data_IF_594057972148
#
_entry.id   IF_594057972148
#
_cell.length_a   1.000
_cell.length_b   1.000
_cell.length_c   1.000
_cell.angle_alpha   90.00
_cell.angle_beta   90.00
_cell.angle_gamma   90.00
#
_symmetry.space_group_name_H-M   'P 1'
#
loop_
_entity.id
_entity.type
_entity.pdbx_description
1 polymer ?
#
# COMPACT_ATOMS: atom_id res chain seq x y z
N UNK A 1 6.94 -9.24 5.74
CA UNK A 1 6.81 -8.17 5.47
C UNK A 1 6.86 -8.09 6.93
N UNK A 2 7.50 -6.19 7.63
CA UNK A 2 7.48 -5.36 8.75
C UNK A 2 7.43 -3.91 8.43
N UNK A 3 6.03 -3.53 9.00
CA UNK A 3 5.78 -1.96 8.89
C UNK A 3 6.81 -1.13 10.03
N UNK A 4 7.20 0.03 9.26
CA UNK A 4 7.97 0.93 9.71
C UNK A 4 9.30 1.02 10.28
N UNK A 5 9.59 -0.52 10.71
CA UNK A 5 10.94 -0.44 11.37
C UNK A 5 11.71 -1.19 10.73
N UNK A 6 12.75 -0.86 10.12
CA UNK A 6 13.66 -0.93 9.15
C UNK A 6 14.49 -2.31 9.98
N UNK A 7 15.33 -1.74 11.15
CA UNK A 7 16.21 -2.38 11.72
C UNK A 7 15.87 -3.87 12.07
N UNK A 8 14.48 -3.92 12.50
CA UNK A 8 13.77 -4.81 13.35
C UNK A 8 13.39 -5.50 12.05
N UNK A 9 12.89 -5.67 10.81
CA UNK A 9 13.12 -6.14 9.52
C UNK A 9 14.55 -6.95 9.43
N UNK A 10 15.50 -5.95 9.53
CA UNK A 10 16.99 -6.53 9.43
C UNK A 10 17.22 -7.49 10.43
N UNK A 11 17.05 -7.34 11.43
CA UNK A 11 17.19 -8.44 13.10
C UNK A 11 16.60 -9.81 12.62
N UNK A 12 15.22 -9.52 12.05
CA UNK A 12 14.36 -10.60 12.26
C UNK A 12 14.37 -11.57 10.59
N UNK A 13 15.41 -10.79 9.88
CA UNK A 13 15.45 -11.38 8.52
C UNK A 13 14.18 -11.37 7.77
N UNK A 14 13.02 -10.17 7.49
CA UNK A 14 12.05 -10.26 7.32
C UNK A 14 12.43 -10.31 5.34
N UNK A 15 11.68 -10.12 4.43
CA UNK A 15 11.92 -10.36 2.99
C UNK A 15 11.32 -9.09 3.17
N UNK A 16 10.99 -8.40 3.43
CA UNK A 16 11.08 -6.48 3.20
C UNK A 16 10.55 -5.76 4.37
N UNK A 17 10.40 -4.50 4.05
CA UNK A 17 9.79 -3.11 4.68
C UNK A 17 9.03 -2.47 4.31
N UNK A 18 7.55 -1.89 4.75
CA UNK A 18 7.00 -1.15 4.54
C UNK A 18 6.79 0.37 4.90
N UNK A 19 8.08 1.90 4.74
CA UNK A 19 8.07 3.15 4.99
C UNK A 19 7.05 4.09 4.79
N UNK A 20 6.68 4.65 5.66
CA UNK A 20 5.67 6.07 5.10
C UNK A 20 6.84 6.91 5.10
N UNK A 21 6.12 8.51 4.93
CA UNK A 21 7.11 9.46 4.70
C UNK A 21 7.54 9.99 5.74
N UNK A 22 7.14 9.60 6.93
CA UNK A 22 7.97 10.17 8.62
C UNK A 22 9.04 9.25 8.77
N UNK A 23 9.40 8.07 8.43
CA UNK A 23 10.18 6.38 8.89
C UNK A 23 12.18 7.29 8.17
N UNK A 24 12.45 5.82 7.95
CA UNK A 24 13.32 5.83 7.40
C UNK A 24 13.43 5.80 5.72
N UNK A 25 14.00 6.43 5.07
CA UNK A 25 14.16 7.04 3.62
C UNK A 25 14.49 5.79 2.77
N UNK A 26 13.44 5.46 1.64
CA UNK A 26 13.57 4.27 0.61
C UNK A 26 15.38 3.79 0.37
N UNK A 27 15.69 5.03 0.13
CA UNK A 27 17.07 4.80 0.01
C UNK A 27 18.06 4.25 1.02
N UNK A 28 17.53 4.62 2.15
CA UNK A 28 18.84 4.17 3.26
C UNK A 28 18.03 2.69 4.09
N UNK A 29 16.52 2.45 3.75
CA UNK A 29 15.91 1.05 4.11
C UNK A 29 16.71 0.06 2.81
N UNK A 30 16.95 0.22 1.52
CA UNK A 30 17.32 -0.35 0.83
C UNK A 30 18.84 -0.50 1.35
N UNK A 31 20.05 0.07 1.74
CA UNK A 31 21.19 0.17 1.79
C UNK A 31 21.31 -0.60 3.35
N UNK A 32 20.13 -0.24 4.02
CA UNK A 32 20.56 -1.52 5.38
C UNK A 32 20.23 -2.94 5.28
N UNK A 33 18.49 -3.32 4.10
CA UNK A 33 18.24 -5.02 3.94
C UNK A 33 19.04 -5.54 2.73
N UNK A 34 19.45 -4.25 1.81
CA UNK A 34 20.23 -4.92 0.59
C UNK A 34 19.45 -5.33 -0.46
N UNK A 35 19.26 -5.61 -1.51
CA UNK A 35 19.03 -5.16 -3.73
C UNK A 35 17.63 -6.16 -3.26
N UNK A 36 18.00 -7.75 -2.55
CA UNK A 36 16.73 -8.59 -2.53
C UNK A 36 15.55 -8.14 -2.01
N UNK A 37 15.65 -7.29 -0.92
CA UNK A 37 14.67 -6.87 -0.23
C UNK A 37 13.34 -6.16 -0.51
N UNK A 38 12.43 -6.39 -0.21
CA UNK A 38 11.09 -5.43 -1.00
C UNK A 38 11.03 -4.37 -0.29
N UNK A 39 11.25 -3.20 -0.50
CA UNK A 39 11.05 -1.99 0.12
C UNK A 39 9.14 -1.46 -0.78
N UNK A 40 8.13 -1.35 0.17
CA UNK A 40 7.26 -0.29 -0.10
C UNK A 40 6.80 0.91 0.28
N UNK A 41 6.75 1.95 -0.13
CA UNK A 41 6.61 3.48 0.58
C UNK A 41 5.32 3.68 0.22
N UNK A 42 4.85 4.55 1.41
CA UNK A 42 3.33 4.90 1.57
C UNK A 42 3.90 6.37 0.66
N UNK A 43 2.64 6.77 -0.37
CA UNK A 43 2.94 7.71 -1.21
C UNK A 43 1.49 8.31 -1.13
N UNK A 44 1.15 9.97 -1.18
CA UNK A 44 -0.10 10.33 -1.57
C UNK A 44 -0.31 11.83 -2.61
N UNK A 45 0.72 11.52 -3.16
CA UNK A 45 0.50 12.50 -4.32
C UNK A 45 1.68 12.36 -5.38
N UNK A 46 1.51 12.77 -6.64
CA UNK A 46 2.60 12.32 -7.81
C UNK A 46 3.89 12.58 -7.49
N UNK A 47 4.18 13.42 -6.41
CA UNK A 47 5.21 14.14 -6.20
C UNK A 47 6.45 12.69 -5.20
N UNK A 48 5.27 12.15 -4.12
CA UNK A 48 6.32 11.31 -3.39
C UNK A 48 6.02 9.95 -4.07
N UNK A 49 5.06 9.84 -5.27
CA UNK A 49 5.21 8.45 -5.56
C UNK A 49 6.74 8.54 -6.65
N UNK A 50 7.27 9.35 -7.89
CA UNK A 50 8.08 9.86 -8.57
C UNK A 50 9.18 9.46 -7.79
N UNK A 51 9.26 10.15 -6.44
CA UNK A 51 10.37 10.29 -5.71
C UNK A 51 11.18 8.31 -4.88
N UNK A 52 9.28 7.87 -4.28
CA UNK A 52 9.69 6.91 -3.98
C UNK A 52 10.53 6.03 -5.09
N UNK A 53 9.65 5.84 -6.38
CA UNK A 53 10.40 5.08 -7.47
C UNK A 53 11.56 5.34 -7.46
N UNK A 54 12.16 6.15 -8.27
CA UNK A 54 13.51 6.86 -8.27
C UNK A 54 14.47 6.27 -6.82
N UNK A 55 14.04 6.75 -5.62
CA UNK A 55 14.68 6.22 -4.73
C UNK A 55 14.51 4.23 -4.35
N UNK A 56 13.75 3.57 -5.40
CA UNK A 56 14.34 1.76 -5.80
C UNK A 56 13.14 1.47 -4.90
N UNK A 57 12.07 2.18 -4.54
CA UNK A 57 10.68 1.27 -3.92
C UNK A 57 10.33 0.33 -4.77
N UNK A 58 9.90 -1.14 -4.71
CA UNK A 58 9.32 -1.89 -5.48
C UNK A 58 7.74 -1.98 -5.16
N UNK A 59 7.55 -1.13 -4.77
CA UNK A 59 5.46 -1.04 -5.11
C UNK A 59 5.18 0.21 -4.56
N UNK A 60 4.21 0.60 -4.60
CA UNK A 60 3.60 2.17 -3.45
C UNK A 60 2.11 1.33 -2.52
N UNK A 61 2.14 1.98 -1.17
CA UNK A 61 0.97 2.21 -0.48
C UNK A 61 0.13 3.38 -1.11
N UNK A 62 -0.71 3.23 -1.63
CA UNK A 62 -1.79 4.71 -2.02
C UNK A 62 -2.55 4.93 -0.84
N UNK A 63 -3.10 5.94 -0.04
CA UNK A 63 -3.99 6.18 0.81
C UNK A 63 -4.05 7.18 1.65
N UNK A 64 -4.65 7.59 2.80
CA UNK A 64 -5.92 6.61 2.51
C UNK A 64 -6.76 7.61 1.94
N UNK A 65 -7.64 5.72 1.29
CA UNK A 65 -8.66 6.32 -0.15
C UNK A 65 -10.30 6.56 0.92
N UNK A 66 -10.21 5.98 1.96
CA UNK A 66 -11.33 6.63 2.68
C UNK A 66 -11.17 6.75 4.54
N UNK A 67 -11.48 7.52 5.36
CA UNK A 67 -11.75 7.60 6.76
C UNK A 67 -11.10 6.19 7.60
N UNK A 68 -10.30 6.19 7.63
CA UNK A 68 -9.91 5.36 8.36
C UNK A 68 -9.77 5.13 10.57
N UNK A 69 -9.79 4.23 11.44
CA UNK A 69 -9.87 4.32 12.38
C UNK A 69 -7.89 3.67 12.59
N UNK A 70 -7.74 3.30 11.93
CA UNK A 70 -6.59 2.72 12.24
C UNK A 70 -4.98 3.43 11.63
N UNK A 71 -5.16 4.76 10.96
CA UNK A 71 -4.24 5.91 10.85
C UNK A 71 -5.08 7.49 10.96
N UNK A 72 -5.66 7.57 11.85
CA UNK A 72 -6.51 8.84 12.14
C UNK A 72 -6.18 10.13 11.48
N UNK A 73 -4.68 10.41 11.71
CA UNK A 73 -3.91 11.24 10.92
C UNK A 73 -3.76 11.23 9.48
N UNK A 74 -4.24 10.32 8.49
CA UNK A 74 -3.57 10.16 7.40
C UNK A 74 -4.52 11.26 6.82
N UNK A 75 -3.92 11.91 5.49
CA UNK A 75 -4.42 12.47 4.74
C UNK A 75 -5.62 11.57 3.35
N UNK A 76 -6.59 11.94 3.71
CA UNK A 76 -7.06 11.45 2.18
C UNK A 76 -7.01 11.62 0.79
N UNK A 77 -6.55 10.60 0.06
CA UNK A 77 -6.40 10.58 -1.14
C UNK A 77 -7.61 10.52 -2.26
N UNK A 78 -7.71 11.23 -3.36
CA UNK A 78 -8.68 10.82 -3.68
C UNK A 78 -8.93 9.99 -5.02
N UNK A 79 -9.77 9.37 -5.55
CA UNK A 79 -9.21 8.62 -7.09
C UNK A 79 -9.07 8.59 -7.97
N UNK A 80 -9.29 10.12 -7.87
CA UNK A 80 -8.06 10.78 -9.02
C UNK A 80 -7.07 10.91 -8.91
N UNK A 81 -6.28 11.43 -7.60
CA UNK A 81 -5.26 11.63 -7.61
C UNK A 81 -4.54 10.18 -7.48
N UNK A 82 -5.17 9.20 -7.20
CA UNK A 82 -5.05 7.78 -7.03
C UNK A 82 -4.86 7.57 -8.48
N UNK A 83 -5.18 7.77 -9.36
CA UNK A 83 -5.08 7.52 -11.16
C UNK A 83 -3.96 7.99 -11.72
N UNK A 84 -3.95 9.63 -11.15
CA UNK A 84 -2.48 10.16 -11.78
C UNK A 84 -1.43 9.75 -11.15
N UNK A 85 -1.45 8.83 -9.96
CA UNK A 85 -0.35 8.07 -9.32
C UNK A 85 0.23 7.00 -9.88
N UNK A 86 -1.30 5.99 -10.48
CA UNK A 86 -0.57 4.76 -11.44
C UNK A 86 -0.47 5.21 -12.67
N UNK A 87 -0.46 6.58 -13.14
CA UNK A 87 -0.23 6.73 -14.57
C UNK A 87 1.16 7.60 -14.69
N UNK A 88 1.97 7.84 -13.42
CA UNK A 88 2.69 8.58 -13.56
C UNK A 88 4.38 7.51 -13.23
N UNK A 89 4.10 6.39 -12.69
CA UNK A 89 4.95 5.29 -12.17
C UNK A 89 4.96 3.68 -12.77
N UNK A 90 5.74 3.02 -12.74
CA UNK A 90 5.76 2.09 -13.64
C UNK A 90 5.85 1.01 -12.22
N UNK A 91 6.01 0.86 -11.00
CA UNK A 91 6.35 -0.12 -10.09
C UNK A 91 4.68 -0.30 -9.72
N UNK A 92 4.47 -1.83 -9.29
CA UNK A 92 2.92 -1.66 -8.71
C UNK A 92 2.66 -1.00 -7.51
N UNK A 93 0.72 -0.83 -7.89
CA UNK A 93 0.06 0.47 -6.53
C UNK A 93 -0.35 -0.53 -6.03
N UNK A 94 -1.06 -0.46 -4.70
CA UNK A 94 -1.76 -0.69 -4.45
C UNK A 94 -2.41 0.44 -3.40
N UNK A 95 -3.89 0.55 -3.30
CA UNK A 95 -4.75 1.06 -2.86
C UNK A 95 -5.14 0.41 -1.34
N UNK A 96 -4.63 1.71 -0.33
CA UNK A 96 -4.97 1.53 1.38
C UNK A 96 -5.87 2.42 1.65
N UNK A 97 -5.78 2.16 3.05
CA UNK A 97 -6.80 3.05 3.73
C UNK A 97 -8.52 3.27 3.70
N UNK A 98 -8.91 2.36 5.12
CA UNK A 98 -10.86 2.35 4.72
C UNK A 98 -11.59 1.50 3.68
N UNK A 99 -10.46 0.54 2.90
CA UNK A 99 -10.65 -0.11 1.58
C UNK A 99 -11.22 -1.52 2.66
N UNK A 100 -12.61 -2.10 1.58
CA UNK A 100 -13.23 -3.36 2.10
C UNK A 100 -13.97 -3.98 0.46
N UNK A 101 -14.42 -5.01 0.88
CA UNK A 101 -15.51 -5.70 -0.08
C UNK A 101 -16.14 -4.47 -0.66
N UNK A 102 -16.97 -3.70 0.06
CA UNK A 102 -18.36 -2.64 -0.23
C UNK A 102 -17.62 -1.64 -1.04
N UNK A 103 -16.39 -1.38 -0.96
CA UNK A 103 -15.48 -0.33 -1.61
C UNK A 103 -14.74 -0.28 -3.20
N UNK A 104 -14.70 -2.02 -2.62
CA UNK A 104 -13.37 -2.18 -2.89
C UNK A 104 -13.85 -1.83 -4.84
N UNK A 105 -15.09 -1.97 -5.48
CA UNK A 105 -15.57 -1.64 -6.80
C UNK A 105 -15.31 -0.03 -7.32
N UNK A 106 -14.65 0.86 -5.70
CA UNK A 106 -14.42 2.11 -6.86
C UNK A 106 -12.91 1.82 -7.40
N UNK A 107 -12.12 0.76 -6.61
CA UNK A 107 -10.63 0.90 -7.31
C UNK A 107 -10.62 0.64 -8.85
N UNK A 108 -11.75 0.33 -9.47
CA UNK A 108 -11.69 -0.15 -10.90
C UNK A 108 -11.62 0.90 -11.73
N UNK A 109 -10.90 0.56 -12.71
CA UNK A 109 -10.00 1.82 -13.74
C UNK A 109 -9.04 2.55 -12.69
N UNK A 110 -8.58 2.84 -11.93
CA UNK A 110 -8.00 3.15 -11.36
C UNK A 110 -6.39 2.89 -11.91
N UNK A 111 -6.25 2.33 -11.93
CA UNK A 111 -4.86 1.36 -12.74
C UNK A 111 -4.16 0.66 -11.28
N UNK A 112 -4.63 0.68 -10.63
CA UNK A 112 -3.92 0.09 -9.04
C UNK A 112 -3.91 -1.55 -9.31
N UNK A 113 -2.87 -2.45 -8.82
CA UNK A 113 -2.86 -3.47 -8.87
C UNK A 113 -3.26 -4.69 -8.09
N UNK A 114 -3.58 -3.65 -6.96
CA UNK A 114 -4.60 -4.66 -5.89
C UNK A 114 -4.77 -3.36 -4.35
N UNK A 115 -5.18 -4.38 -3.38
CA UNK A 115 -5.76 -3.39 -2.22
C UNK A 115 -4.87 -3.70 -1.01
N UNK A 116 -4.33 -2.88 -0.03
CA UNK A 116 -4.27 -3.39 1.26
C UNK A 116 -5.15 -3.15 2.77
N UNK A 117 -4.90 -4.00 3.15
CA UNK A 117 -6.62 -3.96 4.53
C UNK A 117 -5.91 -4.51 5.77
N UNK A 118 -6.54 -3.83 6.57
CA UNK A 118 -6.18 -3.91 7.51
C UNK A 118 -7.86 -4.59 8.49
N UNK A 119 -8.31 -3.54 9.12
CA UNK A 119 -9.96 -3.88 9.80
C UNK A 119 -10.86 -4.60 8.79
N UNK A 120 -10.74 -4.69 7.45
CA UNK A 120 -11.82 -5.19 6.41
C UNK A 120 -11.78 -6.61 7.11
N UNK A 121 -10.56 -7.12 7.79
CA UNK A 121 -10.26 -8.86 7.31
C UNK A 121 -10.57 -9.04 9.42
N UNK A 122 -8.92 -8.22 9.74
CA UNK A 122 -9.08 -8.69 11.72
C UNK A 122 -10.07 -7.78 12.17
N UNK A 123 -10.94 -7.13 11.73
CA UNK A 123 -12.15 -6.62 12.58
C UNK A 123 -13.52 -7.68 12.19
N UNK A 124 -13.30 -8.65 11.41
CA UNK A 124 -14.69 -9.18 11.20
C UNK A 124 -14.52 -10.65 12.27
N UNK A 125 -16.03 -11.06 11.52
CA UNK A 125 -16.36 -12.57 13.08
C UNK A 125 -15.77 -13.43 12.38
N UNK A 126 -15.72 -13.34 11.05
CA UNK A 126 -15.12 -14.60 10.68
C UNK A 126 -13.70 -14.38 9.38
N UNK A 127 -12.55 -14.17 9.85
CA UNK A 127 -11.92 -13.40 8.59
C UNK A 127 -11.23 -14.21 8.10
N UNK A 128 -11.84 -15.58 7.40
CA UNK A 128 -11.26 -16.34 6.46
C UNK A 128 -12.36 -15.89 5.30
N UNK A 129 -14.11 -15.54 5.75
CA UNK A 129 -15.12 -15.21 4.74
C UNK A 129 -15.00 -13.73 4.07
N UNK A 130 -14.40 -13.00 5.10
CA UNK A 130 -13.79 -11.57 4.78
C UNK A 130 -12.83 -11.46 3.92
N UNK A 131 -11.46 -12.33 4.01
CA UNK A 131 -10.67 -12.55 3.08
C UNK A 131 -11.23 -13.03 1.86
N UNK A 132 -11.95 -14.11 1.69
CA UNK A 132 -12.28 -15.00 0.44
C UNK A 132 -13.48 -14.01 -0.42
N UNK A 133 -14.13 -12.79 0.13
CA UNK A 133 -15.21 -11.48 -0.39
C UNK A 133 -14.23 -10.85 -0.62
N UNK A 134 -13.14 -10.33 0.54
CA UNK A 134 -12.86 -9.51 -0.55
C UNK A 134 -11.49 -9.58 -1.52
N UNK A 135 -11.08 -10.56 -1.73
CA UNK A 135 -10.42 -11.36 -2.37
C UNK A 135 -10.91 -11.25 -3.87
N UNK A 136 -11.92 -12.18 -3.72
CA UNK A 136 -13.50 -11.84 -5.22
C UNK A 136 -13.27 -10.56 -5.88
N UNK A 137 -13.58 -9.27 -4.41
CA UNK A 137 -14.15 -8.23 -4.79
C UNK A 137 -12.92 -7.52 -5.52
N UNK A 138 -11.83 -7.30 -5.02
CA UNK A 138 -10.67 -6.72 -5.33
C UNK A 138 -10.11 -7.63 -7.06
N UNK A 139 -10.58 -8.50 -7.22
CA UNK A 139 -10.06 -9.49 -8.24
C UNK A 139 -11.04 -8.68 -9.23
N UNK A 140 -12.07 -8.99 -8.98
CA UNK A 140 -13.09 -7.65 -9.98
C UNK A 140 -12.98 -6.49 -10.34
N UNK A 141 -12.52 -5.69 -9.22
CA UNK A 141 -12.15 -4.45 -9.52
C UNK A 141 -11.28 -3.95 -10.18
N UNK A 142 -9.48 -4.84 -10.35
CA UNK A 142 -8.36 -4.89 -11.22
C UNK A 142 -8.70 -5.34 -12.35
N UNK A 143 -9.60 -5.98 -12.72
CA UNK A 143 -10.04 -6.60 -14.28
C UNK A 143 -8.82 -8.46 -14.03
N UNK A 144 -8.72 -8.66 -13.32
CA UNK A 144 -8.40 -10.31 -12.82
C UNK A 144 -9.74 -11.59 -12.86
#
# INVERSE_FOLDING_TARGET
>A
MIDDDVELAAEVGADGVHVGQSDMACAAARRVLGEDAIVGVSAQTVEEALDAEAAGADYLGVGALHPTPTKPDAVDVTMDELRRICDAVSIPVVGIGGVDAASAHELAGTGVDGGAVVSAIFAADDCRAAAEGLVSALREAVGE
#
